data_IF_413926273713
#
_entry.id   IF_413926273713
#
_cell.length_a   1.000
_cell.length_b   1.000
_cell.length_c   1.000
_cell.angle_alpha   90.00
_cell.angle_beta   90.00
_cell.angle_gamma   90.00
#
_symmetry.space_group_name_H-M   'P 1'
#
loop_
_entity.id
_entity.type
_entity.pdbx_description
1 polymer ?
#
# COMPACT_ATOMS: atom_id res chain seq x y z
N UNK A 1 -0.02 2.74 9.23
CA UNK A 1 0.86 2.69 7.97
C UNK A 1 2.53 1.96 8.74
N UNK A 2 2.52 0.71 8.54
CA UNK A 2 3.44 0.00 8.61
C UNK A 2 4.96 0.54 8.05
N UNK A 3 5.45 1.17 8.31
CA UNK A 3 6.61 1.96 7.79
C UNK A 3 8.34 0.73 8.19
N UNK A 4 7.58 -0.52 8.40
CA UNK A 4 8.34 -1.81 8.74
C UNK A 4 9.33 -2.03 8.70
N UNK A 5 10.08 -1.16 7.36
CA UNK A 5 11.71 -0.94 7.41
C UNK A 5 11.98 -0.09 5.99
N UNK A 6 11.92 0.71 5.79
CA UNK A 6 12.68 0.86 4.65
C UNK A 6 14.13 1.01 4.25
N UNK A 7 14.68 0.94 6.12
CA UNK A 7 16.00 -0.06 6.63
C UNK A 7 16.47 -1.13 6.15
N UNK A 8 15.45 -2.40 5.72
CA UNK A 8 15.44 -3.53 5.58
C UNK A 8 15.63 -3.90 4.03
N UNK A 9 15.09 -2.88 3.38
CA UNK A 9 14.86 -2.97 1.87
C UNK A 9 16.53 -3.16 1.04
N UNK A 10 16.39 -4.55 0.85
CA UNK A 10 18.08 -4.50 0.12
C UNK A 10 18.70 -3.42 -0.52
N UNK A 11 17.74 -2.73 -1.85
CA UNK A 11 18.39 -1.82 -2.70
C UNK A 11 18.47 -0.55 -2.08
N UNK A 12 18.06 -0.58 -0.87
CA UNK A 12 18.24 0.83 -0.52
C UNK A 12 20.08 0.80 0.60
N UNK A 13 20.44 -0.53 0.76
CA UNK A 13 21.43 -0.93 1.81
C UNK A 13 22.52 0.34 1.34
N UNK A 14 23.30 0.79 2.02
CA UNK A 14 24.55 1.57 2.29
C UNK A 14 24.46 3.03 2.02
N UNK A 15 23.02 3.75 1.53
CA UNK A 15 22.21 4.86 2.09
C UNK A 15 21.98 5.59 3.19
N UNK A 16 22.19 6.60 3.49
CA UNK A 16 22.20 7.03 4.77
C UNK A 16 20.70 7.84 4.62
N UNK A 17 19.89 7.57 5.72
CA UNK A 17 18.69 7.52 6.06
C UNK A 17 17.57 8.78 6.08
N UNK A 18 18.28 9.98 5.34
CA UNK A 18 17.52 10.88 5.01
C UNK A 18 17.50 10.60 3.14
N UNK A 19 18.65 10.12 2.32
CA UNK A 19 19.04 9.53 1.34
C UNK A 19 17.90 7.93 0.54
N UNK A 20 17.91 7.50 1.84
CA UNK A 20 16.89 6.71 1.37
C UNK A 20 15.42 6.84 1.37
N UNK A 21 14.69 7.80 2.20
CA UNK A 21 13.62 8.12 2.09
C UNK A 21 13.37 8.81 1.24
N UNK A 22 14.34 9.26 0.47
CA UNK A 22 13.97 10.80 -0.72
C UNK A 22 14.19 9.72 -2.12
N UNK A 23 14.98 8.83 -2.30
CA UNK A 23 14.74 7.60 -2.83
C UNK A 23 13.39 6.76 -2.90
N UNK A 24 13.15 6.26 -1.81
CA UNK A 24 11.96 5.78 -1.56
C UNK A 24 10.52 6.56 -2.51
N UNK A 25 10.50 7.92 -1.64
CA UNK A 25 9.70 8.33 -2.05
C UNK A 25 9.45 9.15 -3.41
N UNK A 26 10.80 9.13 -4.13
CA UNK A 26 10.82 8.88 -5.78
C UNK A 26 10.51 7.66 -6.85
N UNK A 27 10.69 6.73 -6.06
CA UNK A 27 10.27 5.26 -6.21
C UNK A 27 8.73 5.31 -6.25
N UNK A 28 8.23 5.71 -5.57
CA UNK A 28 6.66 5.68 -5.00
C UNK A 28 6.15 6.50 -5.62
N UNK A 29 6.71 7.67 -6.23
CA UNK A 29 5.52 8.29 -6.53
C UNK A 29 6.02 8.50 -8.14
N UNK A 30 7.03 7.69 -8.78
CA UNK A 30 7.03 7.23 -10.16
C UNK A 30 6.37 6.11 -10.47
N UNK A 31 6.17 5.23 -9.49
CA UNK A 31 5.42 4.32 -9.60
C UNK A 31 3.62 3.52 -9.57
N UNK A 32 3.25 5.28 -9.28
CA UNK A 32 1.83 5.74 -9.23
C UNK A 32 1.24 6.15 -11.08
N UNK A 33 0.61 5.45 -11.56
CA UNK A 33 0.42 5.44 -13.03
C UNK A 33 -1.27 5.81 -12.49
N UNK A 34 -2.12 6.47 -13.50
CA UNK A 34 -3.37 6.93 -13.57
C UNK A 34 -4.02 5.57 -13.77
N UNK A 35 -3.17 4.56 -14.56
CA UNK A 35 -4.11 3.63 -14.53
C UNK A 35 -4.13 2.56 -13.37
N UNK A 36 -3.08 2.32 -12.41
CA UNK A 36 -3.30 2.25 -11.43
C UNK A 36 -4.27 2.42 -10.21
N UNK A 37 -4.47 3.91 -10.44
CA UNK A 37 -5.42 4.42 -9.57
C UNK A 37 -6.91 3.67 -9.93
N UNK A 38 -7.25 3.75 -11.17
CA UNK A 38 -8.33 3.10 -11.66
C UNK A 38 -8.57 1.62 -11.40
N UNK A 39 -7.49 0.99 -11.05
CA UNK A 39 -7.41 -0.19 -11.11
C UNK A 39 -7.83 -0.42 -9.05
N UNK A 40 -7.22 0.53 -8.48
CA UNK A 40 -7.23 0.92 -6.99
C UNK A 40 -8.81 0.76 -6.68
N UNK A 41 -9.47 1.74 -7.51
CA UNK A 41 -11.04 2.60 -7.16
C UNK A 41 -11.28 0.59 -7.44
N UNK A 42 -11.67 0.37 -8.85
CA UNK A 42 -12.35 -0.95 -9.17
C UNK A 42 -11.75 -1.94 -7.69
N UNK A 43 -10.61 -2.30 -7.00
CA UNK A 43 -10.32 -3.15 -5.46
C UNK A 43 -11.35 -2.41 -4.39
N UNK A 44 -11.15 -0.93 -4.55
CA UNK A 44 -11.66 -0.56 -3.06
C UNK A 44 -13.01 -0.66 -3.29
N UNK A 45 -14.06 -0.97 -4.58
CA UNK A 45 -15.31 -0.99 -4.92
C UNK A 45 -15.68 -2.85 -4.48
N UNK A 46 -14.85 -3.00 -5.10
CA UNK A 46 -14.79 -5.10 -4.75
C UNK A 46 -14.80 -5.30 -3.01
N UNK A 47 -13.59 -4.61 -2.68
CA UNK A 47 -13.23 -5.24 -1.44
C UNK A 47 -14.84 -4.66 -0.38
N UNK A 48 -15.04 -3.00 -0.38
CA UNK A 48 -16.79 -2.29 0.22
C UNK A 48 -17.78 -3.67 0.27
N UNK A 49 -18.10 -4.33 -0.90
CA UNK A 49 -19.20 -5.09 -1.30
C UNK A 49 -18.55 -6.33 -0.94
N UNK A 50 -17.34 -7.12 -0.98
CA UNK A 50 -17.21 -7.93 -0.09
C UNK A 50 -17.38 -7.92 1.69
N UNK A 51 -17.12 -6.94 2.35
CA UNK A 51 -16.84 -6.65 3.21
C UNK A 51 -18.54 -6.17 3.67
N UNK A 52 -18.97 -5.52 2.95
CA UNK A 52 -20.51 -5.41 3.18
C UNK A 52 -21.21 -6.60 3.17
N UNK A 53 -21.37 -7.43 2.68
CA UNK A 53 -21.92 -8.78 2.68
C UNK A 53 -21.58 -9.28 4.09
N UNK A 54 -20.26 -9.63 3.99
CA UNK A 54 -19.70 -10.32 5.18
C UNK A 54 -20.56 -9.62 6.61
N UNK A 55 -20.22 -8.30 6.70
CA UNK A 55 -20.73 -7.75 7.74
C UNK A 55 -22.10 -7.86 8.51
N UNK A 56 -23.06 -8.05 6.76
CA UNK A 56 -24.31 -7.79 7.18
C UNK A 56 -24.75 -9.19 7.95
N UNK A 57 -23.95 -10.71 7.38
CA UNK A 57 -24.31 -11.63 7.58
C UNK A 57 -23.59 -11.96 9.33
N UNK A 58 -22.97 -10.62 9.93
CA UNK A 58 -23.23 -10.95 11.74
C UNK A 58 -24.02 -10.84 12.48
N UNK A 59 -24.44 -12.11 13.00
CA UNK A 59 -25.18 -11.53 14.24
C UNK A 59 -24.75 -10.87 15.62
N UNK A 60 -25.52 -10.17 16.01
CA UNK A 60 -25.43 -9.26 17.51
C UNK A 60 -24.78 -8.35 17.26
N UNK A 61 -24.79 -7.38 16.44
CA UNK A 61 -23.89 -6.49 15.86
C UNK A 61 -25.56 -5.29 15.52
N UNK A 62 -25.65 -4.10 15.93
CA UNK A 62 -26.16 -2.97 15.85
C UNK A 62 -25.73 -2.55 14.26
N UNK A 63 -26.81 -2.28 14.11
CA UNK A 63 -26.63 -1.47 12.43
C UNK A 63 -25.14 -0.15 12.64
N UNK A 64 -25.39 0.27 13.19
CA UNK A 64 -24.39 1.41 13.38
C UNK A 64 -22.90 0.61 13.46
N UNK A 65 -22.61 -0.43 14.63
CA UNK A 65 -21.50 -0.97 14.76
C UNK A 65 -21.06 -2.04 13.43
N UNK A 66 -21.94 -2.21 12.80
CA UNK A 66 -21.60 -2.90 11.63
C UNK A 66 -21.46 -2.04 10.28
N UNK A 67 -21.24 -0.86 10.38
CA UNK A 67 -21.17 0.51 9.13
C UNK A 67 -19.46 0.85 9.42
N UNK A 68 -19.26 1.03 11.17
CA UNK A 68 -18.19 1.25 11.24
C UNK A 68 -17.32 0.07 11.25
N UNK A 69 -17.46 -1.03 11.67
CA UNK A 69 -16.34 -2.45 10.99
C UNK A 69 -16.11 -2.46 9.71
N UNK A 70 -17.41 -2.00 8.89
CA UNK A 70 -17.66 -2.11 7.30
C UNK A 70 -16.22 -1.10 6.83
N UNK A 71 -16.19 0.09 7.67
CA UNK A 71 -15.79 1.15 7.35
C UNK A 71 -13.72 0.62 7.51
N UNK A 72 -13.52 0.43 8.84
CA UNK A 72 -12.45 -0.02 9.40
C UNK A 72 -12.14 -1.29 8.22
N UNK A 73 -12.32 -2.58 7.90
CA UNK A 73 -12.15 -3.29 7.71
C UNK A 73 -11.51 -2.75 5.96
N UNK A 74 -12.84 -2.33 5.34
CA UNK A 74 -12.31 -1.74 3.74
C UNK A 74 -11.33 -0.89 3.91
N UNK A 75 -10.72 0.10 4.89
CA UNK A 75 -10.10 0.80 4.64
C UNK A 75 -8.55 -0.05 4.98
N UNK A 76 -8.63 -0.73 6.04
CA UNK A 76 -7.34 -1.67 6.40
C UNK A 76 -6.72 -2.57 5.14
N UNK A 77 -7.95 -3.17 4.36
CA UNK A 77 -7.85 -4.11 3.40
C UNK A 77 -7.16 -3.28 2.12
N UNK A 78 -7.59 -2.22 1.72
CA UNK A 78 -7.34 -0.87 0.67
C UNK A 78 -6.40 -0.62 0.95
N UNK A 79 -5.52 -0.02 1.73
CA UNK A 79 -4.66 0.89 2.43
C UNK A 79 -3.46 -0.04 2.39
N UNK A 80 -3.84 -1.09 2.96
CA UNK A 80 -2.52 -2.02 3.52
C UNK A 80 -2.27 -3.08 2.43
N UNK A 81 -3.70 -3.52 2.08
CA UNK A 81 -3.28 -4.50 0.86
C UNK A 81 -2.63 -3.64 -0.39
N UNK A 82 -2.99 -2.49 -0.93
CA UNK A 82 -2.21 -1.35 -1.58
C UNK A 82 -0.84 -1.15 -1.64
N UNK A 83 -0.07 -0.74 -1.05
CA UNK A 83 0.67 -0.63 -0.17
C UNK A 83 1.80 -1.98 -0.19
N UNK A 84 1.29 -2.87 0.63
CA UNK A 84 1.96 -4.69 0.09
C UNK A 84 2.29 -4.92 -0.76
N UNK A 85 1.13 -5.07 -1.98
CA UNK A 85 0.69 -5.78 -2.66
C UNK A 85 0.99 -5.29 -4.28
N UNK A 86 0.96 -3.60 -4.42
CA UNK A 86 1.03 -2.84 -5.35
C UNK A 86 2.41 -2.22 -5.30
N UNK A 87 2.50 -1.23 -4.45
CA UNK A 87 3.33 -0.03 -4.21
C UNK A 87 4.68 -0.12 -4.18
N UNK A 88 4.87 -1.43 -2.91
CA UNK A 88 6.37 -1.81 -2.72
C UNK A 88 6.78 -2.79 -3.70
N UNK A 89 6.47 -3.41 -4.51
CA UNK A 89 6.71 -4.39 -5.18
C UNK A 89 7.06 -3.36 -6.59
N UNK A 90 6.35 -2.50 -6.98
CA UNK A 90 6.52 -1.44 -8.07
C UNK A 90 7.67 -0.65 -7.69
N UNK A 91 7.55 0.17 -6.60
CA UNK A 91 8.94 0.70 -6.01
C UNK A 91 10.02 -0.19 -6.18
N UNK A 92 10.01 -1.41 -5.35
CA UNK A 92 10.79 -1.54 -5.88
C UNK A 92 11.75 -2.62 -6.85
N UNK A 93 11.15 -2.58 -7.89
CA UNK A 93 11.30 -2.62 -9.35
C UNK A 93 11.71 -1.57 -9.83
N UNK A 94 11.63 -0.45 -9.66
CA UNK A 94 12.01 0.91 -9.98
C UNK A 94 13.11 1.52 -9.72
N UNK A 95 13.43 1.03 -8.21
CA UNK A 95 14.59 0.96 -7.47
C UNK A 95 15.80 0.04 -8.18
N UNK A 96 15.66 -1.43 -8.37
CA UNK A 96 15.69 -2.23 -9.00
C UNK A 96 16.98 -1.38 -11.06
N UNK A 97 15.83 -1.26 -11.20
CA UNK A 97 16.31 -0.30 -13.01
C UNK A 97 17.16 0.99 -12.79
N UNK A 98 17.28 1.49 -11.82
CA UNK A 98 17.98 2.84 -11.49
C UNK A 98 18.42 2.47 -10.31
N UNK A 99 19.82 1.53 -10.79
CA UNK A 99 20.51 1.55 -9.43
C UNK A 99 21.72 2.36 -9.23
N UNK A 100 22.00 2.43 -7.97
CA UNK A 100 22.52 4.05 -7.18
C UNK A 100 24.14 3.95 -7.37
N UNK A 101 24.74 4.22 -8.44
CA UNK A 101 26.57 4.12 -8.45
C UNK A 101 26.69 4.53 -7.55
N UNK A 102 27.37 3.99 -6.12
CA UNK A 102 27.95 4.75 -5.65
C UNK A 102 29.22 5.21 -6.08
N UNK A 103 29.91 6.40 -6.24
CA UNK A 103 31.10 6.82 -6.01
C UNK A 103 32.05 6.30 -5.38
N UNK A 104 32.90 4.96 -5.89
CA UNK A 104 33.76 4.41 -5.00
C UNK A 104 34.69 5.38 -5.12
#
# INVERSE_FOLDING_TARGET
>A
MAYWRIADIPELRGLDPRSRRVRWSEAVSRSHTVRTSFLLLGVIVAAAVVVAAVVNFLPGFGAGWKHYLMLVVTWALVFGGNDLLLTQPRARRWLREHPTVMPT
#
